data_IF_228468003675
#
_entry.id   IF_228468003675
#
_cell.length_a   1.000
_cell.length_b   1.000
_cell.length_c   1.000
_cell.angle_alpha   90.00
_cell.angle_beta   90.00
_cell.angle_gamma   90.00
#
_symmetry.space_group_name_H-M   'P 1'
#
loop_
_entity.id
_entity.type
_entity.pdbx_description
1 polymer ?
#
# COMPACT_ATOMS: atom_id res chain seq x y z
N UNK A 1 10.34 7.74 -8.31
CA UNK A 1 9.22 8.10 -7.66
C UNK A 1 7.69 7.29 -7.48
N UNK A 2 7.82 6.73 -6.92
CA UNK A 2 6.54 5.99 -6.64
C UNK A 2 5.44 6.24 -6.37
N UNK A 3 5.53 7.32 -5.37
CA UNK A 3 3.79 8.01 -5.93
C UNK A 3 3.32 8.94 -7.06
N UNK A 4 4.22 9.64 -7.34
CA UNK A 4 3.75 10.05 -9.30
C UNK A 4 3.36 9.38 -10.22
N UNK A 5 3.75 8.32 -9.71
CA UNK A 5 3.70 6.67 -11.41
C UNK A 5 2.13 6.24 -10.94
N UNK A 6 1.95 6.61 -9.44
CA UNK A 6 0.40 5.83 -9.05
C UNK A 6 -0.74 6.74 -9.15
N UNK A 7 -0.44 8.10 -9.09
CA UNK A 7 -1.28 9.14 -8.96
C UNK A 7 -1.19 9.41 -10.94
N UNK A 8 -0.64 8.55 -11.16
CA UNK A 8 -0.84 9.10 -12.84
C UNK A 8 -1.90 8.25 -13.40
N UNK A 9 -2.33 6.81 -12.24
CA UNK A 9 -2.94 6.07 -12.80
C UNK A 9 -4.78 6.46 -13.00
N UNK A 10 -5.57 6.31 -13.47
CA UNK A 10 -6.44 7.03 -13.50
C UNK A 10 -7.37 6.87 -12.12
N UNK A 11 -8.51 7.36 -11.37
CA UNK A 11 -8.80 6.61 -10.56
C UNK A 11 -7.80 6.52 -9.09
N UNK A 12 -6.96 6.57 -9.04
CA UNK A 12 -5.91 6.55 -8.12
C UNK A 12 -5.35 7.92 -7.76
N UNK A 13 -5.39 7.60 -6.22
CA UNK A 13 -4.76 8.88 -5.15
C UNK A 13 -4.29 8.21 -4.05
N UNK A 14 -2.37 9.36 -3.94
CA UNK A 14 -1.77 8.99 -3.38
C UNK A 14 -1.59 9.81 -1.74
N UNK A 15 -1.14 9.12 -0.97
CA UNK A 15 -0.69 10.23 0.58
C UNK A 15 0.53 9.62 0.59
N UNK A 16 1.44 10.95 0.65
CA UNK A 16 3.03 10.21 1.19
C UNK A 16 3.08 11.12 2.84
N UNK A 17 4.21 10.16 3.36
CA UNK A 17 4.59 10.05 5.02
C UNK A 17 3.35 10.59 6.01
N UNK A 18 2.04 9.51 5.94
CA UNK A 18 1.15 9.34 7.07
C UNK A 18 1.71 9.22 8.14
N UNK A 19 1.34 9.91 8.87
CA UNK A 19 1.65 9.92 9.97
C UNK A 19 0.36 8.86 10.94
N UNK A 20 0.99 8.23 12.02
CA UNK A 20 0.01 6.85 12.71
C UNK A 20 0.65 6.83 14.05
N UNK A 21 -0.05 6.52 14.75
CA UNK A 21 0.14 5.97 16.78
C UNK A 21 1.41 5.09 16.39
N UNK A 22 1.59 4.23 15.51
CA UNK A 22 2.60 3.24 15.35
C UNK A 22 3.78 3.54 14.34
N UNK A 23 4.09 5.00 13.91
CA UNK A 23 4.83 5.28 12.51
C UNK A 23 4.35 5.94 12.03
N UNK A 24 5.35 6.32 11.02
CA UNK A 24 4.90 7.26 9.64
C UNK A 24 4.64 6.10 8.09
N UNK A 25 3.36 6.03 7.61
CA UNK A 25 3.65 5.00 6.57
C UNK A 25 4.27 6.11 5.22
N UNK A 26 5.18 5.22 4.70
CA UNK A 26 5.51 6.06 3.44
C UNK A 26 4.75 6.42 2.37
N UNK A 27 4.05 5.39 1.95
CA UNK A 27 2.69 5.76 1.15
C UNK A 27 1.58 4.93 1.26
N UNK A 28 0.36 5.72 0.72
CA UNK A 28 -0.82 4.79 1.07
C UNK A 28 -1.37 5.47 -0.14
N UNK A 29 -2.12 4.19 -1.03
CA UNK A 29 -2.70 4.69 -1.97
C UNK A 29 -4.04 4.17 -2.18
N UNK A 30 -5.07 4.51 -2.41
CA UNK A 30 -6.46 4.53 -3.10
C UNK A 30 -6.82 4.34 -4.18
N UNK A 31 -7.75 3.63 -4.83
CA UNK A 31 -8.32 3.66 -5.88
C UNK A 31 -9.17 2.42 -6.08
N UNK A 32 -9.67 2.16 -7.58
CA UNK A 32 -10.93 1.30 -7.53
C UNK A 32 -10.33 -0.47 -7.47
N UNK A 33 -9.06 -0.43 -7.07
CA UNK A 33 -8.63 -1.87 -6.44
C UNK A 33 -8.91 -1.72 -4.76
N UNK A 34 -9.10 -0.83 -4.30
CA UNK A 34 -8.89 -0.63 -2.90
C UNK A 34 -7.35 0.03 -2.10
N UNK A 35 -7.18 -0.18 -1.13
CA UNK A 35 -6.50 0.66 -0.45
C UNK A 35 -5.07 -0.11 0.02
N UNK A 36 -4.12 0.36 -0.13
CA UNK A 36 -2.44 -0.03 -0.55
C UNK A 36 -2.01 0.57 0.64
N UNK A 37 -1.02 0.04 1.53
CA UNK A 37 0.05 0.99 1.86
C UNK A 37 1.40 -0.10 1.76
N UNK A 38 2.40 0.86 1.38
CA UNK A 38 3.63 0.53 0.91
C UNK A 38 4.64 1.05 2.22
N UNK A 39 5.68 0.17 1.75
CA UNK A 39 6.85 0.11 2.89
C UNK A 39 8.16 0.07 1.34
N UNK A 40 9.24 0.73 1.61
CA UNK A 40 10.35 0.62 0.74
C UNK A 40 11.65 -0.33 2.11
N UNK A 41 12.62 -1.03 0.93
CA UNK A 41 13.33 -1.20 1.37
C UNK A 41 14.19 -1.71 0.45
N UNK A 42 15.99 -1.90 0.97
CA UNK A 42 16.49 -1.99 -0.28
C UNK A 42 16.77 -3.75 -0.85
N UNK A 43 16.89 -3.57 -2.37
CA UNK A 43 16.37 -4.68 -2.76
C UNK A 43 18.05 -5.53 -3.40
N UNK A 44 18.62 -5.23 -3.59
CA UNK A 44 20.18 -4.48 -4.13
C UNK A 44 20.34 -6.39 -4.56
N UNK A 45 20.83 -5.99 -5.97
CA UNK A 45 20.69 -7.10 -7.09
C UNK A 45 19.77 -8.24 -7.76
N UNK A 46 19.24 -9.17 -6.37
CA UNK A 46 18.44 -10.19 -6.90
C UNK A 46 17.30 -10.39 -5.64
N UNK A 47 16.03 -10.32 -6.28
CA UNK A 47 14.96 -10.48 -6.22
C UNK A 47 14.78 -11.76 -5.94
N UNK A 48 14.89 -11.87 -4.39
CA UNK A 48 14.22 -13.66 -4.02
C UNK A 48 13.77 -13.35 -2.25
N UNK A 49 12.27 -14.24 -2.47
CA UNK A 49 11.43 -14.11 -1.43
C UNK A 49 12.28 -14.79 0.13
N UNK A 50 13.24 -15.68 -0.07
CA UNK A 50 13.49 -15.66 1.14
C UNK A 50 14.88 -14.77 1.74
N UNK A 51 14.85 -13.72 1.00
CA UNK A 51 15.96 -12.61 1.53
C UNK A 51 15.18 -11.45 1.73
N UNK A 52 14.32 -11.19 1.55
CA UNK A 52 13.72 -10.23 1.87
C UNK A 52 13.59 -9.89 3.49
N UNK A 53 13.54 -8.92 3.98
CA UNK A 53 13.93 -7.89 5.44
C UNK A 53 12.57 -8.50 6.38
N UNK A 54 12.56 -9.18 7.03
CA UNK A 54 11.77 -9.32 7.87
C UNK A 54 11.29 -8.09 8.84
N UNK A 55 12.39 -7.66 9.15
CA UNK A 55 11.57 -6.17 10.08
C UNK A 55 10.94 -5.43 8.91
N UNK A 56 11.19 -5.14 8.29
CA UNK A 56 10.42 -4.36 6.82
C UNK A 56 8.52 -5.20 6.39
N UNK A 57 8.85 -6.33 6.22
CA UNK A 57 7.75 -7.37 6.40
C UNK A 57 6.74 -7.20 7.59
N UNK A 58 7.13 -7.23 8.98
CA UNK A 58 6.61 -6.63 9.70
C UNK A 58 5.65 -5.65 10.03
N UNK A 59 6.73 -4.61 9.53
CA UNK A 59 6.44 -3.25 9.80
C UNK A 59 5.33 -2.87 8.72
N UNK A 60 5.37 -3.26 7.21
CA UNK A 60 4.40 -2.73 6.85
C UNK A 60 2.83 -3.72 6.66
N UNK A 61 3.18 -4.86 7.39
CA UNK A 61 2.41 -5.59 7.87
C UNK A 61 1.44 -4.83 8.89
N UNK A 62 2.02 -4.54 9.92
CA UNK A 62 1.77 -3.94 11.13
C UNK A 62 0.92 -2.71 11.01
N UNK A 63 1.33 -1.74 10.01
CA UNK A 63 0.59 -0.77 9.49
C UNK A 63 -0.62 -0.50 8.98
N UNK A 64 -0.69 -1.72 7.88
CA UNK A 64 -2.09 -2.26 7.26
C UNK A 64 -2.81 -2.34 7.91
N UNK A 65 -2.56 -3.08 9.23
CA UNK A 65 -3.51 -3.63 10.16
C UNK A 65 -3.75 -2.42 10.70
N UNK A 66 -3.28 -1.23 11.77
CA UNK A 66 -3.72 -0.60 11.91
C UNK A 66 -4.25 0.61 11.38
N UNK A 67 -3.99 0.21 9.90
CA UNK A 67 -5.01 1.41 9.13
C UNK A 67 -6.46 1.06 8.93
N UNK A 68 -6.57 -0.71 8.46
CA UNK A 68 -7.65 -1.20 8.83
C UNK A 68 -8.96 -0.65 9.41
N UNK A 69 -8.21 -0.84 11.18
CA UNK A 69 -8.60 -0.69 12.11
C UNK A 69 -9.12 0.55 12.30
N UNK A 70 -8.09 1.70 12.72
CA UNK A 70 -8.27 3.00 12.96
C UNK A 70 -8.39 4.08 11.97
N UNK A 71 -8.97 3.75 10.56
CA UNK A 71 -9.02 4.63 9.43
C UNK A 71 -9.73 4.34 8.36
N UNK A 72 -9.22 2.95 7.77
CA UNK A 72 -10.36 2.52 6.85
C UNK A 72 -11.65 1.94 7.37
N UNK A 73 -11.44 0.74 7.98
CA UNK A 73 -12.44 0.31 8.80
C UNK A 73 -12.72 -0.62 7.44
N UNK A 74 -11.70 -1.62 7.05
CA UNK A 74 -12.33 -2.01 5.76
C UNK A 74 -10.61 -2.87 5.30
N UNK A 75 -10.40 -3.65 4.33
CA UNK A 75 -8.97 -4.47 3.79
C UNK A 75 -8.15 -3.08 3.37
N UNK A 76 -6.89 -3.45 4.14
CA UNK A 76 -5.70 -2.50 3.70
C UNK A 76 -4.53 -3.93 3.43
N UNK A 77 -4.16 -3.44 2.20
CA UNK A 77 -3.23 -4.30 1.65
C UNK A 77 -1.63 -3.72 1.39
N UNK A 78 -1.19 -4.82 2.24
CA UNK A 78 0.28 -4.45 2.61
C UNK A 78 1.35 -4.66 1.60
N UNK A 79 2.06 -3.66 1.15
CA UNK A 79 2.77 -4.04 -0.16
C UNK A 79 4.28 -3.48 0.05
N UNK A 80 5.61 -4.23 0.02
CA UNK A 80 6.83 -4.02 0.08
C UNK A 80 7.56 -3.80 -1.16
N UNK A 81 8.01 -2.18 -1.37
CA UNK A 81 8.38 -2.02 -2.44
C UNK A 81 9.99 -2.22 -2.46
N UNK A 82 10.57 -2.76 -3.51
CA UNK A 82 12.10 -3.50 -3.53
C UNK A 82 12.65 -2.06 -4.39
N UNK A 83 14.01 -1.31 -3.70
CA UNK A 83 14.15 -0.49 -4.80
C UNK A 83 15.77 -0.93 -4.91
N UNK A 84 16.03 -0.91 -6.10
CA UNK A 84 17.47 -1.34 -6.62
C UNK A 84 17.86 -2.75 -7.46
N UNK A 85 16.42 -3.42 -6.99
CA UNK A 85 16.74 -5.51 -7.46
C UNK A 85 17.26 -5.54 -8.73
N UNK A 86 16.67 -4.42 -10.25
CA UNK A 86 16.95 -5.01 -11.42
C UNK A 86 16.18 -6.19 -11.67
N UNK A 87 14.90 -6.61 -11.17
CA UNK A 87 14.00 -7.71 -11.34
C UNK A 87 12.99 -7.05 -11.80
N UNK A 88 12.51 -8.10 -13.25
CA UNK A 88 11.18 -7.34 -13.74
C UNK A 88 9.82 -8.19 -13.13
N UNK A 89 9.41 -7.34 -12.76
CA UNK A 89 8.00 -7.93 -12.34
C UNK A 89 7.35 -8.33 -11.16
N UNK A 90 6.38 -8.91 -10.50
CA UNK A 90 6.55 -9.05 -8.69
C UNK A 90 7.35 -10.53 -8.76
N UNK A 91 7.59 -10.24 -7.43
CA UNK A 91 8.48 -11.26 -6.66
C UNK A 91 7.43 -12.38 -5.88
N UNK A 92 6.50 -12.17 -5.27
CA UNK A 92 5.10 -12.69 -4.94
C UNK A 92 4.85 -12.04 -3.54
N UNK A 93 4.53 -13.24 -2.79
CA UNK A 93 3.63 -12.97 -1.52
C UNK A 93 4.61 -13.72 -0.26
N UNK A 94 4.65 -13.02 0.65
CA UNK A 94 5.53 -13.42 2.24
C UNK A 94 4.72 -12.95 3.28
N UNK A 95 4.01 -13.98 3.99
CA UNK A 95 3.76 -13.45 5.49
C UNK A 95 2.57 -12.44 5.70
N UNK A 96 1.83 -12.52 3.41
CA UNK A 96 0.91 -11.75 3.81
C UNK A 96 1.15 -10.65 3.12
N UNK A 97 2.15 -9.95 2.94
CA UNK A 97 2.54 -8.96 1.97
C UNK A 97 2.67 -9.47 0.58
N UNK A 98 2.30 -8.08 -0.02
CA UNK A 98 3.07 -8.52 -1.24
C UNK A 98 4.48 -7.89 -1.95
N UNK A 99 5.02 -8.44 -2.80
CA UNK A 99 6.55 -8.18 -2.68
C UNK A 99 6.63 -7.85 -3.93
N UNK A 100 7.21 -6.73 -4.69
CA UNK A 100 7.34 -6.26 -5.68
C UNK A 100 8.52 -5.42 -5.72
N UNK A 101 9.07 -5.27 -6.77
CA UNK A 101 10.19 -4.49 -7.43
C UNK A 101 9.63 -2.81 -7.49
N UNK A 102 9.49 -1.79 -7.19
CA UNK A 102 9.32 -0.34 -7.31
C UNK A 102 8.61 -0.44 -8.67
N UNK A 103 9.44 -0.75 -9.70
CA UNK A 103 9.10 -0.54 -11.11
C UNK A 103 7.95 -1.03 -11.29
N UNK A 104 7.61 -2.07 -10.69
CA UNK A 104 6.50 -3.14 -11.55
C UNK A 104 5.39 -2.47 -10.44
N UNK A 105 4.89 -1.30 -9.74
CA UNK A 105 4.11 -1.38 -8.79
C UNK A 105 3.33 -0.77 -9.42
N UNK A 106 3.59 -0.22 -10.08
CA UNK A 106 2.08 1.06 -10.90
C UNK A 106 1.71 0.00 -12.19
N UNK A 107 2.19 -0.86 -13.03
CA UNK A 107 1.21 -1.60 -13.57
C UNK A 107 0.80 -2.65 -12.50
N UNK A 108 1.09 -3.16 -11.77
CA UNK A 108 0.38 -4.50 -10.89
C UNK A 108 -0.95 -3.91 -10.55
N UNK A 109 -0.82 -2.79 -9.88
CA UNK A 109 -2.30 -1.85 -9.38
C UNK A 109 -3.33 -1.56 -10.24
N UNK A 110 -2.32 -1.12 -11.85
CA UNK A 110 -3.45 -0.79 -13.01
C UNK A 110 -3.86 -2.42 -13.12
N UNK A 111 -3.42 -3.41 -12.93
CA UNK A 111 -4.20 -4.52 -13.11
C UNK A 111 -5.01 -5.53 -11.91
N UNK A 112 -5.07 -4.92 -10.86
CA UNK A 112 -5.88 -5.21 -9.95
C UNK A 112 -7.48 -5.31 -10.69
N UNK A 113 -7.82 -6.43 -9.77
CA UNK A 113 -9.48 -6.02 -9.94
C UNK A 113 -10.56 -4.96 -9.53
N UNK A 114 -10.60 -4.12 -9.91
CA UNK A 114 -11.83 -3.15 -9.58
C UNK A 114 -12.98 -3.53 -8.54
N UNK A 115 -12.76 -3.17 -7.30
CA UNK A 115 -14.05 -3.39 -5.96
C UNK A 115 -14.43 -2.37 -5.82
N UNK A 116 -14.35 -1.18 -6.05
CA UNK A 116 -15.12 0.18 -5.52
C UNK A 116 -15.09 0.74 -6.79
N UNK A 117 -16.47 1.65 -6.76
CA UNK A 117 -16.96 2.78 -7.98
C UNK A 117 -16.49 3.93 -7.08
N UNK A 118 -16.01 5.23 -8.22
CA UNK A 118 -15.96 6.62 -8.02
C UNK A 118 -15.99 6.83 -5.82
N UNK A 119 -17.58 6.88 -5.64
CA UNK A 119 -18.09 7.25 -4.42
C UNK A 119 -17.66 6.27 -3.63
N UNK A 120 -16.35 5.01 -3.86
CA UNK A 120 -16.43 3.92 -2.39
C UNK A 120 -14.78 4.10 -2.53
N UNK A 121 -14.06 5.03 -3.85
CA UNK A 121 -12.97 5.69 -3.54
C UNK A 121 -12.65 6.78 -2.82
N UNK A 122 -14.02 7.44 -3.12
CA UNK A 122 -13.70 9.29 -2.57
C UNK A 122 -13.86 8.98 -0.93
N UNK A 123 -15.28 7.94 -0.57
CA UNK A 123 -15.16 8.00 1.18
C UNK A 123 -13.90 7.42 1.69
N UNK A 124 -13.43 6.45 1.06
CA UNK A 124 -12.32 5.65 1.48
C UNK A 124 -10.90 6.81 1.71
N UNK A 125 -10.78 7.63 0.71
CA UNK A 125 -9.71 8.46 0.80
C UNK A 125 -9.96 9.72 1.49
N UNK A 126 -11.39 10.35 2.23
CA UNK A 126 -11.68 10.85 3.14
C UNK A 126 -11.38 10.32 4.48
N UNK A 127 -11.54 8.95 4.56
CA UNK A 127 -11.46 7.93 6.51
C UNK A 127 -9.75 8.20 5.98
N UNK A 128 -8.69 8.07 5.31
CA UNK A 128 -7.88 8.06 5.02
C UNK A 128 -7.43 9.37 5.59
N UNK A 129 -7.64 10.80 5.47
CA UNK A 129 -7.36 11.85 5.75
C UNK A 129 -8.21 12.38 6.86
N UNK A 130 -8.91 11.44 7.52
CA UNK A 130 -9.52 11.41 8.80
C UNK A 130 -10.50 12.61 9.08
N UNK A 131 -11.39 12.93 7.86
CA UNK A 131 -12.79 13.49 7.44
C UNK A 131 -13.95 13.16 7.21
N UNK A 132 -13.50 11.61 7.68
CA UNK A 132 -14.98 10.85 7.41
C UNK A 132 -13.92 9.41 8.51
N UNK A 133 -14.62 8.92 10.05
CA UNK A 133 -14.09 8.06 10.44
C UNK A 133 -14.98 6.75 10.20
N UNK A 134 -14.33 5.76 10.43
CA UNK A 134 -15.02 4.42 10.38
C UNK A 134 -15.95 3.95 11.37
N UNK A 135 -17.36 3.42 11.01
CA UNK A 135 -17.88 3.39 11.88
C UNK A 135 -17.54 2.62 13.61
N UNK A 136 -16.52 1.72 13.73
CA UNK A 136 -15.71 1.69 14.33
C UNK A 136 -15.41 2.76 15.39
N UNK A 137 -15.18 3.77 14.86
CA UNK A 137 -14.09 5.02 15.59
C UNK A 137 -15.50 5.57 16.26
N UNK A 138 -16.18 6.01 15.79
CA UNK A 138 -17.40 6.58 15.69
C UNK A 138 -18.12 6.21 16.96
N UNK A 139 -18.49 5.24 17.19
CA UNK A 139 -18.98 4.85 18.19
C UNK A 139 -18.40 4.74 19.73
#
# INVERSE_FOLDING_TARGET
>A
MLAPAIAALPGWTTTVELPTAIGTVPLVAVGPAGVFAFEYADGTGVLELADTPEPALIDVWAQAKHLERRRIGGPVVPVLALEGTGADGPAGRRRGVRILPVEAVADWLAAQPAVLDEAGVDRLRRRLDGTDLPAVLAA
#
